data_IF_320041573944
#
_entry.id   IF_320041573944
#
_cell.length_a   1.000
_cell.length_b   1.000
_cell.length_c   1.000
_cell.angle_alpha   90.00
_cell.angle_beta   90.00
_cell.angle_gamma   90.00
#
_symmetry.space_group_name_H-M   'P 1'
#
loop_
_entity.id
_entity.type
_entity.pdbx_description
1 polymer ?
#
# COMPACT_ATOMS: atom_id res chain seq x y z
N UNK A 1 -15.71 -3.97 0.33
CA UNK A 1 -15.56 -3.54 1.49
C UNK A 1 -13.63 -4.39 1.20
N UNK A 2 -12.84 -3.15 1.96
CA UNK A 2 -11.49 -3.71 1.81
C UNK A 2 -11.15 -4.62 3.14
N UNK A 3 -10.19 -5.90 2.60
CA UNK A 3 -9.58 -6.34 3.25
C UNK A 3 -8.76 -5.72 4.42
N UNK A 4 -8.57 -6.42 5.91
CA UNK A 4 -7.94 -5.68 6.35
C UNK A 4 -6.52 -7.00 7.20
N UNK A 5 -7.38 -7.79 7.23
CA UNK A 5 -6.31 -8.91 7.68
C UNK A 5 -5.00 -9.83 6.84
N UNK A 6 -4.02 -9.80 7.82
CA UNK A 6 -2.13 -10.32 7.26
C UNK A 6 -2.68 -11.40 6.10
N UNK A 7 -2.11 -11.55 5.03
CA UNK A 7 -1.90 -12.80 4.37
C UNK A 7 -3.34 -12.04 3.02
N UNK A 8 -4.44 -11.15 3.20
CA UNK A 8 -5.68 -11.41 2.50
C UNK A 8 -5.13 -11.13 1.42
N UNK A 9 -5.68 -11.64 -0.15
CA UNK A 9 -5.23 -11.16 -1.42
C UNK A 9 -6.16 -10.43 -2.02
N UNK A 10 -6.02 -9.20 -2.95
CA UNK A 10 -6.77 -8.36 -3.70
C UNK A 10 -7.29 -7.56 -2.48
N UNK A 11 -7.40 -6.88 -1.66
CA UNK A 11 -7.50 -6.47 -0.61
C UNK A 11 -8.91 -5.47 -1.19
N UNK A 12 -8.69 -4.65 -2.05
CA UNK A 12 -9.54 -3.83 -2.43
C UNK A 12 -10.55 -4.42 -3.39
N UNK A 13 -10.90 -6.02 -3.35
CA UNK A 13 -11.41 -6.92 -4.72
C UNK A 13 -11.78 -6.15 -5.95
N UNK A 14 -10.77 -6.22 -6.75
CA UNK A 14 -10.53 -5.51 -7.85
C UNK A 14 -10.98 -6.71 -8.87
N UNK A 15 -11.86 -6.46 -9.90
CA UNK A 15 -12.15 -8.17 -10.64
C UNK A 15 -10.71 -7.78 -11.93
N UNK A 16 -10.68 -8.46 -12.17
CA UNK A 16 -9.12 -8.37 -13.61
C UNK A 16 -8.21 -7.60 -12.90
N UNK A 17 -7.61 -7.65 -11.95
CA UNK A 17 -6.62 -6.33 -11.57
C UNK A 17 -5.56 -6.23 -12.47
N UNK A 18 -5.16 -7.25 -12.95
CA UNK A 18 -3.98 -7.31 -14.65
C UNK A 18 -3.91 -6.59 -15.52
N UNK A 19 -5.95 -5.70 -15.99
CA UNK A 19 -5.91 -5.03 -17.05
C UNK A 19 -5.94 -3.35 -16.36
N UNK A 20 -5.51 -3.37 -14.98
CA UNK A 20 -4.97 -1.67 -14.60
C UNK A 20 -3.66 -1.31 -14.70
N UNK A 21 -3.58 -0.28 -14.63
CA UNK A 21 -2.44 0.41 -14.42
C UNK A 21 -2.43 1.59 -13.39
N UNK A 22 -1.77 1.48 -11.87
CA UNK A 22 -1.88 2.03 -11.20
C UNK A 22 -0.63 3.37 -11.68
N UNK A 23 -1.09 4.64 -11.11
CA UNK A 23 0.18 5.73 -11.08
C UNK A 23 0.15 6.31 -9.79
N UNK A 24 1.64 6.83 -9.34
CA UNK A 24 1.52 7.41 -8.07
C UNK A 24 0.81 9.12 -8.20
N UNK A 25 -0.13 9.24 -8.09
CA UNK A 25 -0.66 10.35 -7.99
C UNK A 25 -0.05 11.77 -7.07
N UNK A 26 -0.22 11.51 -6.07
CA UNK A 26 0.34 12.20 -4.77
C UNK A 26 0.81 11.91 -3.70
N UNK A 27 1.61 12.83 -3.22
CA UNK A 27 1.83 12.09 -1.34
C UNK A 27 2.38 13.73 -0.92
N UNK A 28 1.22 13.42 0.40
CA UNK A 28 1.37 14.33 1.14
C UNK A 28 1.72 14.27 2.17
N UNK A 29 3.00 14.75 2.29
CA UNK A 29 3.96 13.94 3.61
C UNK A 29 3.58 14.37 5.35
N UNK A 30 2.89 15.36 5.10
CA UNK A 30 2.75 15.95 6.69
C UNK A 30 1.35 15.08 6.90
N UNK A 31 0.70 14.52 6.64
CA UNK A 31 -0.62 13.32 6.66
C UNK A 31 0.07 12.17 6.50
N UNK A 32 1.24 11.73 6.17
CA UNK A 32 1.37 10.33 5.52
C UNK A 32 0.65 9.73 4.46
N UNK A 33 0.27 10.64 3.82
CA UNK A 33 -1.04 9.76 2.17
C UNK A 33 -0.20 9.36 1.25
N UNK A 34 -0.68 8.79 0.93
CA UNK A 34 0.00 8.24 -1.07
C UNK A 34 -1.55 8.03 -1.61
N UNK A 35 -1.84 8.43 -2.42
CA UNK A 35 -2.92 8.86 -3.76
C UNK A 35 -2.02 8.13 -4.86
N UNK A 36 -2.65 6.57 -5.13
CA UNK A 36 -2.88 6.32 -6.65
C UNK A 36 -4.12 6.77 -7.39
N UNK A 37 -3.72 7.10 -8.71
CA UNK A 37 -4.78 7.02 -9.80
C UNK A 37 -4.59 5.44 -10.53
N UNK A 38 -5.86 5.07 -10.65
CA UNK A 38 -5.84 3.35 -11.26
C UNK A 38 -6.75 3.59 -12.71
N UNK A 39 -6.38 3.21 -13.51
CA UNK A 39 -6.34 3.51 -14.92
C UNK A 39 -6.92 1.91 -15.74
N UNK A 40 -8.13 2.00 -15.95
CA UNK A 40 -8.51 0.31 -17.06
C UNK A 40 -8.18 0.57 -18.36
N UNK A 41 -7.18 -0.33 -18.82
CA UNK A 41 -6.83 -0.30 -20.28
C UNK A 41 -5.94 0.68 -20.58
N UNK A 42 -6.73 0.96 -22.18
CA UNK A 42 -6.10 2.53 -22.32
C UNK A 42 -7.10 3.83 -22.07
N UNK A 43 -7.49 3.66 -21.02
CA UNK A 43 -8.25 4.83 -20.63
C UNK A 43 -7.84 5.80 -20.31
N UNK A 44 -7.85 7.04 -20.57
CA UNK A 44 -7.11 8.31 -20.08
C UNK A 44 -7.62 8.59 -18.56
N UNK A 45 -9.11 8.50 -18.39
CA UNK A 45 -9.21 8.91 -16.91
C UNK A 45 -9.11 7.62 -16.10
N UNK A 46 -9.02 7.82 -14.77
CA UNK A 46 -8.86 6.97 -13.90
C UNK A 46 -10.37 6.51 -13.48
N UNK A 47 -10.32 4.86 -13.56
CA UNK A 47 -11.53 4.31 -13.11
C UNK A 47 -11.60 4.72 -11.35
N UNK A 48 -10.61 4.47 -10.59
CA UNK A 48 -10.53 4.99 -9.50
C UNK A 48 -9.69 5.12 -8.71
N UNK A 49 -9.54 5.66 -7.44
CA UNK A 49 -8.07 5.73 -6.86
C UNK A 49 -8.08 5.00 -5.50
N UNK A 50 -6.89 4.85 -5.40
CA UNK A 50 -6.36 4.25 -4.37
C UNK A 50 -6.02 5.05 -2.50
N UNK A 51 -6.30 4.77 -1.70
CA UNK A 51 -5.82 5.97 -0.92
C UNK A 51 -5.17 4.89 0.32
N UNK A 52 -3.69 5.12 0.62
CA UNK A 52 -2.64 4.88 1.63
C UNK A 52 -2.95 5.71 2.76
N UNK A 53 -2.94 5.38 4.11
CA UNK A 53 -2.83 6.55 4.91
C UNK A 53 -2.23 6.16 5.71
N UNK A 54 -1.39 6.64 6.93
CA UNK A 54 -0.01 6.73 7.72
C UNK A 54 1.05 5.66 7.05
N UNK A 55 1.56 6.24 5.99
CA UNK A 55 2.41 5.29 5.09
C UNK A 55 3.91 5.89 5.55
N UNK A 56 4.08 5.42 6.12
CA UNK A 56 5.64 5.19 7.12
C UNK A 56 6.74 4.73 5.75
N UNK A 57 6.61 3.82 4.55
CA UNK A 57 7.33 3.51 3.65
C UNK A 57 6.72 3.06 1.94
N UNK A 58 7.14 3.93 1.35
CA UNK A 58 6.85 3.18 0.22
C UNK A 58 8.05 2.96 -1.18
N UNK A 59 8.17 1.77 -1.80
CA UNK A 59 9.03 1.85 -2.86
C UNK A 59 7.91 1.23 -4.29
N UNK A 60 8.08 2.05 -5.19
CA UNK A 60 7.66 2.04 -6.36
C UNK A 60 7.93 2.40 -7.52
N UNK A 61 7.74 2.13 -8.69
CA UNK A 61 7.73 3.14 -10.01
C UNK A 61 6.87 3.46 -9.86
N UNK A 62 6.83 4.80 -10.59
CA UNK A 62 5.78 6.12 -10.69
C UNK A 62 4.34 5.39 -11.45
N UNK A 63 4.63 4.51 -11.84
CA UNK A 63 3.34 3.81 -12.90
C UNK A 63 3.86 2.19 -13.18
N UNK A 64 3.16 1.65 -13.34
CA UNK A 64 3.19 0.14 -13.02
C UNK A 64 2.13 -0.76 -13.56
N UNK A 65 2.03 -2.27 -14.14
CA UNK A 65 0.93 -2.39 -14.03
C UNK A 65 0.27 -3.13 -13.41
N UNK A 66 -1.06 -3.88 -13.12
CA UNK A 66 -1.07 -3.95 -11.90
C UNK A 66 -2.28 -3.56 -10.91
N UNK A 67 -3.23 -3.89 -10.41
CA UNK A 67 -3.77 -3.15 -9.57
C UNK A 67 -4.31 -4.21 -8.15
N UNK A 68 -3.38 -5.49 -8.17
CA UNK A 68 -3.54 -6.63 -6.94
C UNK A 68 -3.09 -6.15 -6.20
N UNK A 69 -3.76 -5.65 -4.93
CA UNK A 69 -2.99 -5.63 -3.83
C UNK A 69 -2.73 -6.18 -2.54
N UNK A 70 -2.27 -6.80 -2.43
CA UNK A 70 -2.79 -8.28 -1.05
C UNK A 70 -1.57 -7.55 -0.07
N UNK A 71 -2.26 -8.42 1.33
CA UNK A 71 -1.39 -7.58 2.99
C UNK A 71 -0.32 -8.58 3.09
N UNK A 72 1.03 -8.48 3.08
CA UNK A 72 1.80 -9.57 3.69
C UNK A 72 1.73 -9.92 5.04
N UNK A 73 2.28 -10.87 5.27
CA UNK A 73 2.59 -11.91 6.61
C UNK A 73 2.95 -10.12 7.55
N UNK A 74 2.75 -10.86 9.23
CA UNK A 74 3.23 -9.80 9.67
C UNK A 74 4.98 -9.74 9.63
N UNK A 75 5.64 -10.96 9.91
CA UNK A 75 6.85 -11.40 9.58
C UNK A 75 7.69 -10.73 8.37
N UNK A 76 7.23 -11.02 7.16
CA UNK A 76 7.33 -10.04 5.82
C UNK A 76 7.12 -8.17 6.56
N UNK A 77 6.24 -7.85 6.95
CA UNK A 77 6.01 -6.47 7.48
C UNK A 77 7.69 -6.59 8.20
N UNK A 78 7.31 -6.97 9.43
CA UNK A 78 8.49 -6.62 10.25
C UNK A 78 9.84 -6.67 9.71
N UNK A 79 10.26 -7.95 8.65
CA UNK A 79 11.33 -7.67 8.41
C UNK A 79 11.84 -6.52 7.09
N UNK A 80 10.93 -5.87 6.52
CA UNK A 80 10.65 -4.74 5.61
C UNK A 80 11.44 -3.42 6.40
N UNK A 81 10.25 -3.45 7.73
CA UNK A 81 10.80 -2.35 8.43
C UNK A 81 12.19 -2.10 9.06
N UNK A 82 12.87 -3.55 9.59
CA UNK A 82 14.10 -3.98 9.76
C UNK A 82 15.05 -2.93 8.64
N UNK A 83 15.00 -3.86 7.39
CA UNK A 83 15.67 -3.59 6.52
C UNK A 83 15.45 -2.40 6.36
N UNK A 84 14.24 -1.57 6.10
CA UNK A 84 14.58 -0.43 5.69
C UNK A 84 15.08 0.96 6.58
N UNK A 85 15.08 0.37 8.05
CA UNK A 85 15.83 1.06 8.78
C UNK A 85 14.31 1.95 9.83
N UNK A 86 12.94 1.82 9.62
CA UNK A 86 11.77 1.80 10.38
C UNK A 86 11.99 1.80 11.38
N UNK A 87 12.29 0.53 12.06
CA UNK A 87 12.44 0.65 13.28
C UNK A 87 14.17 -0.63 13.65
N UNK A 88 14.53 -0.44 14.70
CA UNK A 88 15.59 -0.94 15.10
C UNK A 88 15.66 -1.97 16.20
N UNK A 89 16.76 -3.19 15.81
CA UNK A 89 16.83 -4.83 16.01
C UNK A 89 16.69 -4.85 17.65
N UNK A 90 16.28 -3.81 18.23
CA UNK A 90 15.87 -3.68 19.58
C UNK A 90 14.53 -3.94 20.01
N UNK A 91 13.47 -3.66 18.61
CA UNK A 91 12.22 -4.33 18.68
C UNK A 91 11.70 -5.96 19.00
N UNK A 92 13.03 -6.65 18.92
CA UNK A 92 13.06 -8.16 18.49
C UNK A 92 12.85 -8.64 20.26
N UNK A 93 13.24 -7.98 21.22
CA UNK A 93 13.73 -7.95 22.54
C UNK A 93 12.54 -7.57 23.25
N UNK A 94 12.01 -6.61 22.87
CA UNK A 94 10.11 -6.38 23.46
C UNK A 94 8.71 -6.83 22.70
N UNK A 95 8.53 -8.02 23.25
CA UNK A 95 7.47 -8.71 22.54
C UNK A 95 5.93 -7.79 22.14
N UNK A 96 5.88 -6.81 23.43
CA UNK A 96 4.78 -6.35 23.44
C UNK A 96 5.00 -4.83 22.61
N UNK A 97 6.02 -4.34 22.01
CA UNK A 97 6.15 -3.34 21.25
C UNK A 97 6.01 -3.71 19.75
N UNK A 98 6.24 -5.33 19.72
CA UNK A 98 5.74 -5.63 18.40
C UNK A 98 4.38 -5.85 18.19
N UNK A 99 3.57 -6.46 18.80
CA UNK A 99 2.37 -6.71 18.44
C UNK A 99 1.41 -5.31 18.38
N UNK A 100 2.14 -4.42 19.35
CA UNK A 100 1.36 -3.05 19.00
C UNK A 100 1.80 -2.51 17.40
N UNK A 101 2.82 -2.72 17.11
CA UNK A 101 3.35 -2.24 15.52
C UNK A 101 2.53 -2.65 14.62
N UNK A 102 2.94 -3.97 14.46
CA UNK A 102 1.71 -4.86 13.73
C UNK A 102 0.15 -5.14 13.47
N UNK A 103 -0.28 -4.27 14.90
CA UNK A 103 -2.04 -3.94 15.03
C UNK A 103 -1.98 -2.91 13.74
N UNK A 104 -1.17 -1.80 14.22
CA UNK A 104 -1.77 -0.35 13.55
C UNK A 104 -0.89 -0.81 12.05
N UNK A 105 0.00 -1.38 11.39
CA UNK A 105 0.84 -0.86 10.66
C UNK A 105 0.81 -2.24 9.22
N UNK A 106 0.43 -2.02 8.12
CA UNK A 106 0.87 -3.27 7.08
C UNK A 106 1.72 -3.26 6.38
N UNK A 107 2.10 -4.04 5.83
CA UNK A 107 2.86 -4.37 4.31
C UNK A 107 1.69 -4.84 3.21
N UNK A 108 1.02 -3.96 2.89
CA UNK A 108 0.62 -3.97 1.00
C UNK A 108 1.88 -4.00 0.14
N UNK A 109 1.66 -5.44 -0.53
CA UNK A 109 2.62 -5.81 -1.90
C UNK A 109 1.43 -5.29 -2.85
N UNK A 110 2.18 -5.41 -4.42
CA UNK A 110 1.46 -5.83 -5.84
C UNK A 110 2.61 -6.15 -6.34
N UNK A 111 2.14 -6.73 -7.70
CA UNK A 111 3.41 -7.57 -8.35
C UNK A 111 3.69 -5.98 -9.11
N UNK A 112 5.31 -5.75 -9.72
CA UNK A 112 5.86 -4.76 -10.16
C UNK A 112 7.19 -4.96 -10.79
N UNK A 113 7.40 -4.62 -12.24
CA UNK A 113 9.30 -4.76 -12.57
C UNK A 113 10.05 -3.68 -12.07
N UNK A 114 11.07 -3.73 -12.02
CA UNK A 114 11.99 -5.01 -11.72
C UNK A 114 11.51 -5.46 -10.50
N UNK A 115 10.80 -5.29 -9.59
CA UNK A 115 10.44 -5.39 -8.13
C UNK A 115 9.17 -5.26 -7.86
N UNK A 116 8.68 -6.14 -7.11
CA UNK A 116 7.31 -6.09 -6.02
C UNK A 116 7.25 -4.65 -5.68
N UNK A 117 5.83 -4.14 -5.73
CA UNK A 117 5.43 -2.82 -5.12
C UNK A 117 5.17 -3.54 -3.49
N UNK A 118 5.90 -2.02 -2.75
CA UNK A 118 5.74 -2.60 -1.04
C UNK A 118 5.59 -1.14 -0.77
N UNK A 119 4.55 -0.87 -0.07
CA UNK A 119 4.05 0.11 0.59
C UNK A 119 3.68 -0.57 2.15
N UNK A 120 4.55 0.02 3.16
CA UNK A 120 4.15 0.09 4.64
C UNK A 120 2.93 1.01 4.80
N UNK A 121 1.66 0.89 5.43
CA UNK A 121 0.80 1.86 5.90
C UNK A 121 -0.10 1.36 6.90
N UNK A 122 -0.83 2.29 8.14
CA UNK A 122 -2.03 1.76 8.59
C UNK A 122 -3.21 1.52 7.78
N UNK A 123 -3.28 1.87 6.63
CA UNK A 123 -4.93 1.46 6.00
C UNK A 123 -4.46 1.85 4.35
N UNK A 124 -5.53 1.21 3.51
CA UNK A 124 -5.81 1.08 2.57
C UNK A 124 -7.28 0.92 2.39
N UNK A 125 -7.24 2.22 1.10
CA UNK A 125 -8.85 1.99 0.83
C UNK A 125 -9.14 2.97 -0.48
N UNK A 126 -10.26 2.04 -1.45
CA UNK A 126 -10.50 2.39 -2.61
C UNK A 126 -11.81 3.37 -2.68
N UNK A 127 -11.47 4.37 -3.27
CA UNK A 127 -12.16 5.99 -3.73
C UNK A 127 -12.98 6.07 -4.98
N UNK A 128 -13.80 6.44 -4.87
CA UNK A 128 -14.74 6.39 -6.46
C UNK A 128 -14.04 7.77 -6.70
N UNK A 129 -13.80 8.98 -5.92
CA UNK A 129 -13.61 10.35 -6.50
C UNK A 129 -12.38 10.67 -5.16
N UNK A 130 -11.49 11.26 -5.64
CA UNK A 130 -10.13 12.55 -4.69
C UNK A 130 -11.08 13.31 -3.91
N UNK A 131 -10.19 13.53 -2.97
CA UNK A 131 -10.93 14.71 -1.76
C UNK A 131 -10.88 16.15 -3.10
N UNK A 132 -11.48 16.93 -2.52
CA UNK A 132 -11.67 18.82 -3.77
C UNK A 132 -10.34 19.44 -3.92
N UNK A 133 -9.48 19.13 -2.35
CA UNK A 133 -8.46 19.80 -1.92
C UNK A 133 -7.51 19.27 -3.03
N UNK A 134 -7.46 18.09 -3.60
CA UNK A 134 -6.39 17.79 -4.47
C UNK A 134 -6.22 17.48 -5.78
N UNK A 135 -7.97 18.16 -6.13
CA UNK A 135 -8.40 18.18 -7.77
C UNK A 135 -8.16 19.65 -8.43
#
# INVERSE_FOLDING_TARGET
MTKTEPGARNIFNITEPERYRCQVYHYHSRLSRLYLRVFKEQNQQPSFYLLFSDVAYFDCPVTWQGAQFDIAEYDECLQLMLDSGLVGQAILRFPGAYASLTEYTRLYRAPGPPRPIQIIAGSGSLLQRLPNDLG
#
